data_IF_899390610372
#
_entry.id   IF_899390610372
#
_cell.length_a   1.000
_cell.length_b   1.000
_cell.length_c   1.000
_cell.angle_alpha   90.00
_cell.angle_beta   90.00
_cell.angle_gamma   90.00
#
_symmetry.space_group_name_H-M   'P 1'
#
loop_
_entity.id
_entity.type
_entity.pdbx_description
1 polymer ?
#
# COMPACT_ATOMS: atom_id res chain seq x y z
N UNK A 1 -54.39 -52.40 25.37
CA UNK A 1 -54.62 -54.18 24.87
C UNK A 1 -54.93 -54.35 26.47
N UNK A 2 -55.93 -55.03 26.86
CA UNK A 2 -56.48 -55.34 27.68
C UNK A 2 -55.43 -56.71 28.20
N UNK A 3 -55.12 -56.82 29.88
CA UNK A 3 -54.63 -58.17 30.49
C UNK A 3 -55.60 -58.35 31.12
N UNK A 4 -55.93 -59.89 30.84
CA UNK A 4 -57.20 -60.49 31.63
C UNK A 4 -56.05 -60.94 33.13
N UNK A 5 -57.29 -60.50 34.48
CA UNK A 5 -57.25 -60.72 35.77
C UNK A 5 -57.28 -61.94 35.97
N UNK A 6 -56.45 -62.80 35.93
CA UNK A 6 -56.72 -64.02 36.73
C UNK A 6 -56.76 -64.37 38.36
N UNK A 7 -57.85 -65.02 38.23
CA UNK A 7 -58.26 -64.92 40.37
C UNK A 7 -57.84 -66.22 40.89
N UNK A 8 -56.98 -66.04 41.56
CA UNK A 8 -56.31 -67.23 42.56
C UNK A 8 -57.05 -67.16 43.41
N UNK A 9 -57.63 -68.48 43.96
CA UNK A 9 -59.04 -69.17 44.83
C UNK A 9 -59.00 -68.13 45.78
N UNK A 10 -58.11 -67.30 46.75
CA UNK A 10 -57.72 -66.70 47.83
C UNK A 10 -57.47 -65.13 47.65
N UNK A 11 -57.28 -65.06 46.27
CA UNK A 11 -56.81 -63.09 46.15
C UNK A 11 -56.89 -62.46 45.17
N UNK A 12 -57.60 -61.52 45.34
CA UNK A 12 -58.02 -60.50 44.10
C UNK A 12 -56.48 -59.63 43.68
N UNK A 13 -55.97 -60.00 42.00
CA UNK A 13 -55.40 -58.62 42.18
C UNK A 13 -56.23 -57.54 41.51
N UNK A 14 -55.47 -56.32 41.74
CA UNK A 14 -55.79 -54.83 41.56
C UNK A 14 -54.83 -54.61 40.90
N UNK A 15 -55.04 -53.32 39.82
CA UNK A 15 -54.61 -52.93 38.99
C UNK A 15 -54.30 -51.44 39.58
N UNK A 16 -53.54 -50.42 39.13
CA UNK A 16 -52.58 -49.33 39.86
C UNK A 16 -53.98 -48.08 38.86
N UNK A 17 -54.60 -48.24 37.97
CA UNK A 17 -55.80 -47.83 37.78
C UNK A 17 -57.31 -48.05 38.50
N UNK A 18 -57.27 -49.58 38.81
CA UNK A 18 -58.73 -49.45 40.05
C UNK A 18 -58.12 -48.53 41.07
N UNK A 19 -57.25 -48.26 41.69
CA UNK A 19 -56.92 -47.77 42.72
C UNK A 19 -56.98 -46.58 42.45
N UNK A 20 -56.45 -45.92 41.66
CA UNK A 20 -56.62 -44.79 41.16
C UNK A 20 -58.41 -43.72 41.05
N UNK A 21 -59.53 -44.58 40.67
CA UNK A 21 -60.58 -44.32 40.85
C UNK A 21 -61.49 -44.12 42.45
N UNK A 22 -61.44 -43.37 42.50
CA UNK A 22 -61.84 -42.81 43.54
C UNK A 22 -63.19 -43.45 44.74
N UNK A 23 -63.81 -44.13 43.13
CA UNK A 23 -65.26 -44.67 43.69
C UNK A 23 -64.95 -46.34 44.07
N UNK A 24 -63.79 -46.89 43.87
CA UNK A 24 -63.42 -48.08 44.26
C UNK A 24 -62.24 -48.16 45.61
N UNK A 25 -61.73 -46.67 46.21
CA UNK A 25 -60.85 -46.81 47.03
C UNK A 25 -61.38 -47.26 48.25
N UNK A 26 -62.94 -47.08 48.43
CA UNK A 26 -63.14 -47.31 49.48
C UNK A 26 -63.96 -48.73 49.55
N UNK A 27 -63.11 -49.75 48.68
CA UNK A 27 -63.54 -51.38 48.40
C UNK A 27 -62.08 -51.56 49.07
N UNK A 28 -61.30 -51.01 49.32
CA UNK A 28 -59.68 -51.72 49.51
C UNK A 28 -59.09 -50.74 50.55
N UNK A 29 -60.09 -49.96 51.74
CA UNK A 29 -59.49 -49.23 52.74
C UNK A 29 -59.27 -50.29 53.79
N UNK A 30 -58.04 -50.81 53.72
CA UNK A 30 -58.69 -51.48 55.72
C UNK A 30 -58.56 -50.99 56.33
N UNK A 31 -59.43 -51.40 57.39
CA UNK A 31 -59.81 -50.88 58.35
C UNK A 31 -58.25 -51.21 59.66
N UNK A 32 -58.08 -50.27 60.13
CA UNK A 32 -56.90 -50.29 61.16
C UNK A 32 -57.22 -50.49 62.45
N UNK A 33 -57.15 -51.40 63.18
CA UNK A 33 -57.99 -51.44 64.96
C UNK A 33 -56.46 -51.76 65.38
N UNK A 34 -56.48 -51.00 67.06
CA UNK A 34 -55.77 -50.67 68.15
C UNK A 34 -54.84 -51.93 68.10
N UNK A 35 -53.32 -52.15 68.61
CA UNK A 35 -52.80 -53.15 68.54
C UNK A 35 -53.12 -53.76 70.10
N UNK A 36 -53.57 -52.52 71.50
CA UNK A 36 -53.83 -52.72 72.48
C UNK A 36 -55.57 -53.39 72.72
N UNK A 37 -56.46 -52.33 72.02
CA UNK A 37 -58.01 -52.52 71.96
C UNK A 37 -58.65 -53.22 70.65
N UNK A 38 -58.09 -54.43 70.36
CA UNK A 38 -58.29 -55.26 68.95
C UNK A 38 -59.84 -55.10 68.66
N UNK A 39 -60.80 -54.74 69.36
CA UNK A 39 -62.22 -54.49 68.97
C UNK A 39 -62.25 -52.92 68.08
N UNK A 40 -61.28 -51.99 68.91
CA UNK A 40 -61.62 -50.90 68.85
C UNK A 40 -60.95 -50.04 67.18
N UNK A 41 -61.47 -49.13 66.18
CA UNK A 41 -60.47 -49.05 65.64
C UNK A 41 -59.88 -47.55 65.34
N UNK A 42 -58.48 -47.24 65.15
CA UNK A 42 -57.89 -46.23 65.48
C UNK A 42 -58.58 -44.94 64.34
N UNK A 43 -59.48 -44.30 64.86
CA UNK A 43 -59.98 -43.08 64.29
C UNK A 43 -59.94 -41.76 64.80
N UNK A 44 -58.57 -41.54 65.78
CA UNK A 44 -58.10 -40.45 65.83
C UNK A 44 -56.41 -40.27 65.68
N UNK A 45 -56.14 -38.96 66.13
CA UNK A 45 -54.63 -39.12 65.79
C UNK A 45 -54.02 -37.91 66.85
N UNK A 46 -53.23 -38.01 67.75
CA UNK A 46 -52.88 -37.32 68.65
C UNK A 46 -51.35 -36.74 68.37
N UNK A 47 -51.55 -35.41 68.10
CA UNK A 47 -50.68 -34.75 67.35
C UNK A 47 -49.18 -34.84 68.06
N UNK A 48 -49.24 -34.50 69.35
CA UNK A 48 -47.79 -34.73 70.57
C UNK A 48 -47.43 -35.70 70.43
N UNK A 49 -48.02 -36.92 70.12
CA UNK A 49 -47.46 -38.11 69.57
C UNK A 49 -47.17 -38.94 68.42
N UNK A 50 -47.49 -37.87 67.49
CA UNK A 50 -47.59 -38.06 65.95
C UNK A 50 -47.96 -39.51 65.34
N UNK A 51 -48.86 -39.85 66.06
CA UNK A 51 -49.28 -41.68 65.82
C UNK A 51 -51.30 -41.43 65.85
N UNK A 52 -51.94 -42.60 65.40
CA UNK A 52 -52.85 -42.70 65.42
C UNK A 52 -53.41 -43.67 66.63
N UNK A 53 -54.64 -43.42 67.33
CA UNK A 53 -55.05 -44.04 68.10
C UNK A 53 -56.45 -44.43 68.55
N UNK A 54 -57.30 -45.32 68.88
CA UNK A 54 -58.48 -45.49 69.27
C UNK A 54 -59.20 -44.87 69.89
N UNK A 55 -60.38 -45.01 70.35
CA UNK A 55 -61.62 -44.12 71.19
C UNK A 55 -60.83 -44.34 72.55
N UNK A 56 -60.79 -45.70 73.13
CA UNK A 56 -60.15 -46.34 74.60
C UNK A 56 -58.42 -45.78 74.80
N UNK A 57 -57.71 -45.58 73.71
CA UNK A 57 -56.68 -44.49 74.26
C UNK A 57 -57.07 -43.35 74.35
N UNK A 58 -57.96 -42.85 74.18
CA UNK A 58 -58.17 -41.10 74.12
C UNK A 58 -58.57 -40.88 75.66
N UNK A 59 -59.00 -42.26 76.20
CA UNK A 59 -59.36 -42.16 77.62
C UNK A 59 -58.17 -42.47 78.63
N UNK A 60 -56.81 -43.75 78.29
CA UNK A 60 -56.41 -43.89 79.19
C UNK A 60 -55.32 -43.70 79.15
N UNK A 61 -54.04 -43.64 77.46
CA UNK A 61 -52.93 -43.09 77.68
C UNK A 61 -52.75 -41.74 76.47
N UNK A 62 -53.65 -41.37 76.33
CA UNK A 62 -53.81 -40.28 74.98
C UNK A 62 -55.27 -39.22 75.65
N UNK A 63 -54.83 -39.14 77.07
CA UNK A 63 -56.27 -38.08 78.01
C UNK A 63 -56.39 -37.17 77.33
N UNK A 64 -57.18 -36.12 76.53
CA UNK A 64 -56.93 -34.88 76.26
C UNK A 64 -56.23 -33.49 77.48
N UNK A 65 -55.03 -32.95 77.12
CA UNK A 65 -54.52 -32.47 77.81
C UNK A 65 -52.80 -31.24 77.28
N UNK A 66 -52.62 -30.81 78.04
CA UNK A 66 -51.28 -30.39 77.38
C UNK A 66 -49.78 -31.36 77.02
N UNK A 67 -50.33 -32.11 77.47
CA UNK A 67 -49.13 -33.63 76.53
C UNK A 67 -49.81 -34.45 75.17
N UNK A 68 -51.02 -34.79 75.34
CA UNK A 68 -52.02 -35.19 74.49
C UNK A 68 -53.32 -34.73 74.03
N UNK A 69 -53.06 -34.26 72.82
CA UNK A 69 -54.54 -33.55 71.42
C UNK A 69 -55.01 -35.13 70.81
N UNK A 70 -55.73 -35.67 71.13
CA UNK A 70 -56.56 -36.50 70.32
C UNK A 70 -57.58 -36.06 69.10
N UNK A 71 -57.26 -35.62 67.94
CA UNK A 71 -58.25 -35.11 67.27
C UNK A 71 -58.65 -36.44 66.43
N UNK A 72 -60.26 -36.30 65.57
CA UNK A 72 -60.17 -36.85 64.68
C UNK A 72 -59.85 -37.11 63.54
N UNK A 73 -59.39 -38.38 63.26
CA UNK A 73 -58.08 -38.43 62.21
C UNK A 73 -57.80 -38.14 60.70
N UNK A 74 -59.37 -38.20 60.60
CA UNK A 74 -60.47 -37.27 58.86
C UNK A 74 -60.43 -36.50 59.20
N UNK A 75 -60.39 -35.11 60.17
CA UNK A 75 -59.74 -33.48 60.16
C UNK A 75 -58.38 -33.56 59.72
N UNK A 76 -57.55 -33.68 60.51
CA UNK A 76 -56.10 -33.92 60.54
C UNK A 76 -55.97 -34.73 59.60
N UNK A 77 -55.99 -35.25 58.74
CA UNK A 77 -55.78 -35.22 57.35
C UNK A 77 -56.08 -34.92 56.17
N UNK A 78 -57.62 -34.21 56.72
CA UNK A 78 -58.07 -32.97 55.37
C UNK A 78 -57.44 -31.93 55.61
N UNK A 79 -57.20 -31.58 56.84
CA UNK A 79 -56.20 -30.18 57.03
C UNK A 79 -54.74 -29.92 56.41
N UNK A 80 -54.29 -31.44 56.68
CA UNK A 80 -52.71 -31.44 56.11
C UNK A 80 -52.49 -31.93 54.68
N UNK A 81 -53.73 -32.55 54.09
CA UNK A 81 -53.80 -32.55 52.56
C UNK A 81 -53.91 -31.13 51.81
N UNK A 82 -55.12 -30.70 52.70
CA UNK A 82 -55.07 -28.49 52.46
C UNK A 82 -53.49 -27.79 52.09
N UNK A 83 -52.87 -28.14 53.31
CA UNK A 83 -51.35 -27.59 53.25
C UNK A 83 -50.59 -28.10 52.17
N UNK A 84 -50.12 -29.74 52.14
CA UNK A 84 -49.94 -30.04 51.09
C UNK A 84 -50.11 -29.94 49.39
N UNK A 85 -51.48 -29.72 49.32
CA UNK A 85 -51.75 -29.59 48.33
C UNK A 85 -51.42 -28.00 47.85
N UNK A 86 -51.56 -27.10 48.25
CA UNK A 86 -51.00 -25.70 48.66
C UNK A 86 -49.45 -25.49 48.32
N UNK A 87 -49.02 -26.50 49.05
CA UNK A 87 -46.86 -26.57 49.09
C UNK A 87 -47.00 -26.86 47.63
N UNK A 88 -47.45 -28.34 46.90
CA UNK A 88 -47.43 -28.54 45.95
C UNK A 88 -47.59 -27.98 44.60
N UNK A 89 -49.06 -27.04 44.43
CA UNK A 89 -49.15 -25.98 43.93
C UNK A 89 -48.38 -24.88 43.80
N UNK A 90 -47.78 -24.77 44.90
CA UNK A 90 -46.53 -23.55 45.22
C UNK A 90 -45.33 -23.72 44.25
N UNK A 91 -44.69 -24.92 44.74
CA UNK A 91 -44.05 -25.88 44.15
C UNK A 91 -43.85 -25.87 42.70
N UNK A 92 -44.71 -26.02 42.01
CA UNK A 92 -44.84 -26.14 40.65
C UNK A 92 -45.14 -25.01 39.88
N UNK A 93 -45.92 -24.21 40.26
CA UNK A 93 -45.92 -22.63 39.82
C UNK A 93 -44.54 -21.57 40.07
N UNK A 94 -43.51 -21.52 40.61
CA UNK A 94 -42.27 -21.59 41.00
C UNK A 94 -41.10 -22.69 40.02
N UNK A 95 -41.53 -23.70 39.13
CA UNK A 95 -40.72 -24.81 39.09
C UNK A 95 -41.00 -23.67 36.96
N UNK A 96 -42.72 -23.87 37.02
CA UNK A 96 -42.74 -22.75 35.95
C UNK A 96 -42.15 -21.90 35.30
N UNK A 97 -42.24 -20.53 36.43
CA UNK A 97 -41.60 -19.30 36.37
C UNK A 97 -39.98 -19.84 36.08
N UNK A 98 -39.08 -20.78 36.68
CA UNK A 98 -37.80 -21.43 36.65
C UNK A 98 -37.61 -21.37 35.40
N UNK A 99 -38.54 -22.44 34.61
CA UNK A 99 -38.42 -23.04 33.44
C UNK A 99 -38.67 -21.64 32.56
N UNK A 100 -39.05 -20.89 32.41
CA UNK A 100 -39.80 -19.75 31.79
C UNK A 100 -38.44 -18.76 31.70
N UNK A 101 -37.80 -18.44 33.11
CA UNK A 101 -36.33 -17.42 32.67
C UNK A 101 -35.26 -18.44 32.17
N UNK A 102 -35.23 -19.92 32.41
CA UNK A 102 -33.92 -20.74 31.87
C UNK A 102 -34.24 -20.55 29.89
N UNK A 103 -35.67 -20.76 29.81
CA UNK A 103 -36.11 -20.65 28.07
C UNK A 103 -35.54 -18.85 28.10
N UNK A 104 -35.30 -18.09 28.78
CA UNK A 104 -35.04 -16.85 28.44
C UNK A 104 -33.86 -16.68 28.47
N UNK A 105 -32.82 -16.88 29.20
CA UNK A 105 -31.32 -17.43 28.70
C UNK A 105 -30.52 -18.17 28.08
N UNK A 106 -31.16 -19.16 27.83
CA UNK A 106 -30.80 -19.96 26.54
C UNK A 106 -31.05 -19.26 25.32
N UNK A 107 -31.69 -18.30 25.02
CA UNK A 107 -32.28 -17.74 23.73
C UNK A 107 -31.44 -16.38 24.08
N UNK A 108 -30.96 -16.18 24.94
CA UNK A 108 -30.01 -14.64 25.04
C UNK A 108 -28.46 -15.36 24.64
N UNK A 109 -27.73 -16.57 25.71
CA UNK A 109 -26.85 -17.42 25.21
C UNK A 109 -26.62 -17.68 23.63
N UNK A 110 -27.63 -18.34 22.59
CA UNK A 110 -27.55 -18.32 21.81
C UNK A 110 -27.55 -17.38 20.64
N UNK A 111 -27.96 -16.28 20.97
CA UNK A 111 -27.95 -15.07 20.29
C UNK A 111 -26.78 -14.31 20.64
N UNK A 112 -26.24 -14.61 21.89
CA UNK A 112 -24.34 -13.97 22.10
C UNK A 112 -23.50 -14.72 21.03
N UNK A 113 -23.68 -16.31 21.20
CA UNK A 113 -23.10 -16.75 20.05
C UNK A 113 -22.96 -16.80 18.83
N UNK A 114 -24.19 -16.88 17.89
CA UNK A 114 -24.21 -16.28 16.77
C UNK A 114 -23.98 -15.31 16.45
N UNK A 115 -23.99 -14.27 17.26
CA UNK A 115 -23.64 -12.87 16.88
C UNK A 115 -22.37 -12.52 17.40
N UNK A 116 -20.79 -13.32 18.34
CA UNK A 116 -19.60 -13.58 18.11
C UNK A 116 -19.47 -14.09 16.74
N UNK A 117 -19.86 -15.23 16.22
CA UNK A 117 -19.64 -15.91 15.48
C UNK A 117 -19.50 -15.14 14.32
N UNK A 118 -20.74 -14.71 13.99
CA UNK A 118 -20.68 -13.13 12.82
C UNK A 118 -19.51 -12.11 12.81
N UNK A 119 -19.33 -11.81 13.67
CA UNK A 119 -18.25 -10.60 14.20
C UNK A 119 -17.12 -11.44 13.93
N UNK A 120 -16.96 -12.29 14.34
CA UNK A 120 -14.94 -12.89 13.93
C UNK A 120 -15.35 -13.21 12.20
N UNK A 121 -16.35 -13.81 11.65
CA UNK A 121 -16.17 -13.45 10.51
C UNK A 121 -16.43 -12.31 9.50
N UNK A 122 -16.94 -10.93 9.90
CA UNK A 122 -16.78 -9.95 9.90
C UNK A 122 -15.47 -9.22 9.96
N UNK A 123 -14.46 -9.62 10.61
CA UNK A 123 -13.40 -9.43 11.01
C UNK A 123 -12.28 -10.27 10.18
N UNK A 124 -12.83 -11.73 9.95
CA UNK A 124 -11.94 -12.08 8.89
C UNK A 124 -11.72 -11.46 7.06
N UNK A 125 -12.99 -11.36 7.21
CA UNK A 125 -13.86 -10.84 5.55
C UNK A 125 -12.86 -9.38 5.42
N UNK A 126 -13.19 -8.63 6.31
CA UNK A 126 -11.97 -6.97 6.51
C UNK A 126 -10.46 -6.96 6.33
N UNK A 127 -9.75 -8.21 6.71
CA UNK A 127 -8.80 -8.62 6.71
C UNK A 127 -8.20 -8.98 5.71
N UNK A 128 -9.08 -9.85 4.95
CA UNK A 128 -8.71 -10.53 3.87
C UNK A 128 -9.02 -9.56 2.73
N UNK A 129 -10.14 -8.67 3.15
CA UNK A 129 -9.99 -7.06 1.68
C UNK A 129 -8.66 -6.49 2.20
N UNK A 130 -8.38 -5.69 3.15
CA UNK A 130 -6.86 -4.90 3.17
C UNK A 130 -5.83 -5.67 3.01
N UNK A 131 -5.78 -7.28 2.89
CA UNK A 131 -4.26 -8.20 2.22
C UNK A 131 -5.08 -7.80 0.75
N UNK A 132 -6.01 -8.09 0.43
CA UNK A 132 -5.71 -8.02 -1.49
C UNK A 132 -5.47 -6.41 -1.89
N UNK A 133 -5.72 -5.67 -1.01
CA UNK A 133 -5.20 -4.14 -1.57
C UNK A 133 -3.67 -4.01 -1.51
N UNK A 134 -3.10 -4.40 -0.42
CA UNK A 134 -2.11 -4.09 -0.92
C UNK A 134 -0.89 -4.86 -1.55
N UNK A 135 -1.39 -6.31 -1.76
CA UNK A 135 -0.98 -6.80 -2.72
C UNK A 135 -1.49 -6.75 -3.80
N UNK A 136 -2.44 -5.48 -4.08
CA UNK A 136 -2.30 -5.16 -5.99
C UNK A 136 -1.30 -3.91 -5.64
N UNK A 137 -1.38 -3.02 -4.75
CA UNK A 137 -0.74 -2.06 -4.39
C UNK A 137 1.00 -2.37 -4.68
N UNK A 138 1.60 -3.07 -4.06
CA UNK A 138 2.82 -3.56 -4.58
C UNK A 138 3.05 -4.04 -5.97
N UNK A 139 1.75 -4.77 -6.26
CA UNK A 139 2.03 -5.25 -7.47
C UNK A 139 1.97 -4.19 -8.45
N UNK A 140 1.41 -3.02 -8.11
CA UNK A 140 1.62 -2.01 -9.05
C UNK A 140 3.01 -0.89 -8.65
N UNK A 141 3.73 -0.82 -7.98
CA UNK A 141 4.40 -0.12 -7.46
C UNK A 141 6.21 -1.19 -8.16
N UNK A 142 6.01 -2.91 -7.87
CA UNK A 142 6.82 -3.79 -8.66
C UNK A 142 6.91 -3.22 -9.70
N UNK A 143 5.98 -3.09 -10.51
CA UNK A 143 5.87 -3.20 -12.42
C UNK A 143 6.16 -1.55 -12.42
N UNK A 144 6.16 -0.81 -11.76
CA UNK A 144 6.80 1.27 -11.88
C UNK A 144 8.40 0.83 -12.12
N UNK A 145 8.58 -0.18 -11.38
CA UNK A 145 10.02 -0.47 -10.91
C UNK A 145 10.99 -1.14 -12.09
N UNK A 146 10.26 -2.08 -12.88
CA UNK A 146 10.48 -2.41 -14.08
C UNK A 146 10.29 -1.52 -15.24
N UNK A 147 9.65 -0.69 -15.43
CA UNK A 147 9.73 -0.08 -16.52
C UNK A 147 10.35 0.90 -16.13
N UNK A 148 10.58 1.47 -15.11
CA UNK A 148 11.61 2.62 -14.39
C UNK A 148 12.86 1.88 -15.14
N UNK A 149 13.40 0.80 -14.73
CA UNK A 149 14.25 0.00 -15.05
C UNK A 149 15.04 -0.21 -16.46
N UNK A 150 14.18 -0.64 -17.18
CA UNK A 150 13.98 -0.92 -18.35
C UNK A 150 14.00 0.76 -19.00
N UNK A 151 13.58 1.61 -19.09
CA UNK A 151 14.09 2.96 -19.34
C UNK A 151 15.18 3.59 -19.26
N UNK A 152 15.64 3.20 -18.34
CA UNK A 152 17.31 3.77 -18.05
C UNK A 152 18.29 2.66 -18.81
N UNK A 153 18.11 1.48 -19.27
CA UNK A 153 19.03 0.24 -19.09
C UNK A 153 18.97 0.73 -20.73
N UNK A 154 17.73 0.71 -21.51
CA UNK A 154 17.72 0.55 -23.00
C UNK A 154 18.34 1.68 -23.52
N UNK A 155 18.52 3.06 -22.79
CA UNK A 155 19.37 4.34 -23.43
C UNK A 155 21.15 3.95 -23.68
N UNK A 156 21.51 3.46 -21.95
CA UNK A 156 23.04 2.80 -22.05
C UNK A 156 23.10 2.05 -22.21
N UNK A 157 22.15 0.78 -22.89
CA UNK A 157 22.61 -0.30 -23.72
C UNK A 157 22.79 0.00 -24.93
N UNK A 158 22.52 1.30 -25.71
CA UNK A 158 23.02 1.65 -26.80
C UNK A 158 24.48 2.20 -26.98
N UNK A 159 24.45 3.03 -26.07
CA UNK A 159 25.86 4.01 -25.77
C UNK A 159 26.66 2.68 -25.94
N UNK A 160 27.14 1.82 -24.48
CA UNK A 160 27.63 0.71 -25.05
C UNK A 160 27.93 -0.14 -26.34
N UNK A 161 26.79 0.16 -27.44
CA UNK A 161 27.25 -0.41 -28.27
C UNK A 161 28.33 0.63 -29.53
N UNK A 162 27.75 1.79 -29.40
CA UNK A 162 28.29 2.89 -30.23
C UNK A 162 29.90 2.80 -29.61
N UNK A 163 30.35 2.82 -28.14
CA UNK A 163 31.54 3.13 -27.86
C UNK A 163 32.22 1.32 -28.43
N UNK A 164 31.50 0.37 -27.99
CA UNK A 164 32.37 -0.43 -28.21
C UNK A 164 32.98 -0.50 -30.17
N UNK A 165 32.65 -0.19 -30.80
CA UNK A 165 32.89 -0.51 -32.07
C UNK A 165 33.63 0.62 -32.46
N UNK A 166 33.95 1.65 -31.94
CA UNK A 166 35.11 2.54 -32.34
C UNK A 166 35.30 3.00 -33.43
N UNK A 167 33.73 3.05 -34.08
CA UNK A 167 33.86 3.09 -35.82
C UNK A 167 33.36 5.10 -35.16
N UNK A 168 33.22 5.53 -36.53
CA UNK A 168 32.40 6.93 -36.33
C UNK A 168 30.88 7.02 -36.31
N UNK A 169 30.46 6.73 -35.25
CA UNK A 169 28.83 6.82 -34.71
C UNK A 169 27.82 7.93 -35.96
N UNK A 170 28.56 8.56 -36.58
CA UNK A 170 27.66 9.71 -37.53
C UNK A 170 29.00 10.35 -38.37
N UNK A 171 28.75 10.58 -39.85
CA UNK A 171 29.42 11.00 -40.78
C UNK A 171 28.46 12.00 -41.41
N UNK A 172 28.99 13.82 -41.87
CA UNK A 172 28.34 14.56 -42.23
C UNK A 172 29.00 15.39 -43.15
N UNK A 173 28.89 16.12 -43.95
CA UNK A 173 29.75 16.93 -45.23
C UNK A 173 29.97 16.29 -45.80
N UNK A 174 30.35 17.17 -47.40
CA UNK A 174 31.08 16.60 -48.28
C UNK A 174 31.99 17.76 -49.00
N UNK A 175 32.90 17.37 -49.55
CA UNK A 175 33.61 18.58 -50.26
C UNK A 175 32.48 19.49 -51.57
N UNK A 176 32.59 20.85 -50.98
CA UNK A 176 32.03 21.63 -51.71
C UNK A 176 31.56 22.75 -51.30
N UNK A 177 30.96 23.97 -51.87
CA UNK A 177 30.61 25.16 -51.13
C UNK A 177 29.53 25.11 -50.74
N UNK A 178 28.21 24.17 -51.13
CA UNK A 178 27.07 24.65 -50.56
C UNK A 178 26.88 24.22 -49.33
N UNK A 179 25.37 25.05 -49.11
CA UNK A 179 25.09 24.48 -47.54
C UNK A 179 25.18 23.09 -46.73
N UNK A 180 25.91 22.70 -45.65
CA UNK A 180 26.45 21.25 -45.40
C UNK A 180 27.36 21.00 -46.41
N UNK A 181 27.94 21.57 -47.40
CA UNK A 181 29.62 21.06 -47.90
C UNK A 181 30.42 21.92 -47.43
N UNK A 182 31.90 21.49 -47.25
CA UNK A 182 32.67 22.13 -46.72
C UNK A 182 34.33 21.98 -47.45
N UNK A 183 35.06 23.24 -47.52
CA UNK A 183 36.39 22.67 -47.97
C UNK A 183 37.23 22.91 -47.14
N UNK A 184 38.21 21.71 -47.14
CA UNK A 184 39.21 22.01 -45.87
C UNK A 184 38.69 22.55 -44.77
N UNK A 185 38.17 21.71 -43.54
CA UNK A 185 37.64 21.39 -42.25
C UNK A 185 38.98 21.58 -41.43
N UNK A 186 39.32 22.62 -40.93
CA UNK A 186 40.46 22.23 -39.90
C UNK A 186 39.99 22.07 -38.54
N UNK A 187 39.58 22.97 -37.76
CA UNK A 187 38.96 22.81 -36.10
C UNK A 187 37.74 23.07 -35.96
N UNK A 188 36.85 22.55 -34.59
CA UNK A 188 36.11 22.12 -34.03
C UNK A 188 36.41 21.81 -32.39
N UNK A 189 36.46 22.76 -31.23
CA UNK A 189 36.98 22.43 -30.03
C UNK A 189 35.48 22.32 -29.17
N UNK A 190 35.78 22.25 -27.42
CA UNK A 190 34.08 21.91 -26.73
C UNK A 190 33.97 22.17 -25.41
N UNK A 191 32.65 22.06 -24.99
CA UNK A 191 32.47 22.08 -23.52
C UNK A 191 31.10 21.56 -23.21
N UNK A 192 31.46 20.55 -22.11
CA UNK A 192 30.27 19.18 -21.35
C UNK A 192 31.03 18.14 -21.81
N UNK A 193 29.78 17.07 -21.83
CA UNK A 193 29.76 15.85 -21.26
C UNK A 193 29.91 15.21 -22.66
N UNK A 194 30.20 15.79 -24.25
CA UNK A 194 30.19 15.22 -25.37
C UNK A 194 30.97 15.87 -26.04
N UNK A 195 31.35 15.59 -26.97
CA UNK A 195 32.65 16.07 -27.84
C UNK A 195 32.60 17.04 -28.97
N UNK A 196 33.12 17.61 -29.32
CA UNK A 196 33.02 19.24 -30.46
C UNK A 196 31.67 19.27 -31.03
N UNK A 197 31.37 20.68 -30.98
CA UNK A 197 31.88 22.03 -30.29
C UNK A 197 30.32 22.66 -29.33
N UNK A 198 30.13 23.99 -28.97
CA UNK A 198 29.04 24.77 -28.85
C UNK A 198 29.38 25.95 -27.31
N UNK A 199 28.92 26.42 -28.38
CA UNK A 199 27.74 27.73 -27.50
C UNK A 199 26.80 27.33 -26.46
N UNK A 200 26.85 28.11 -25.57
CA UNK A 200 25.56 27.91 -24.39
C UNK A 200 24.59 27.56 -25.32
N UNK A 201 24.27 27.13 -25.91
CA UNK A 201 23.14 26.59 -26.92
C UNK A 201 22.96 25.44 -27.75
N UNK A 202 24.16 24.47 -26.88
CA UNK A 202 24.35 22.88 -27.84
C UNK A 202 24.84 22.99 -29.56
N UNK A 203 25.03 24.26 -30.10
CA UNK A 203 25.57 24.63 -31.49
C UNK A 203 26.96 24.62 -31.89
N UNK A 204 27.04 23.23 -32.92
CA UNK A 204 28.51 23.02 -33.40
C UNK A 204 28.93 24.10 -34.64
N UNK A 205 30.06 25.04 -34.67
CA UNK A 205 30.53 25.49 -35.08
C UNK A 205 31.80 25.44 -35.66
N UNK A 206 31.61 25.78 -36.83
CA UNK A 206 33.18 24.85 -37.96
C UNK A 206 33.27 26.03 -38.76
N UNK A 207 34.75 25.79 -38.95
CA UNK A 207 35.80 27.15 -39.82
C UNK A 207 35.73 26.13 -41.25
N UNK A 208 35.32 27.23 -42.22
CA UNK A 208 35.16 26.56 -43.51
C UNK A 208 35.78 27.21 -44.34
N UNK A 209 37.45 27.02 -44.26
CA UNK A 209 38.23 28.07 -44.67
C UNK A 209 38.71 28.10 -46.43
N UNK A 210 38.64 26.95 -47.05
CA UNK A 210 38.22 26.80 -48.61
C UNK A 210 37.36 28.27 -49.06
N UNK A 211 36.19 28.07 -48.18
CA UNK A 211 35.17 29.43 -48.22
C UNK A 211 34.80 30.57 -47.74
N UNK A 212 35.95 31.00 -46.55
CA UNK A 212 36.47 31.68 -45.69
C UNK A 212 35.28 32.11 -45.39
N UNK A 213 34.41 31.25 -44.30
CA UNK A 213 33.32 31.49 -43.70
C UNK A 213 33.28 30.70 -42.51
N UNK A 214 31.99 30.95 -41.54
CA UNK A 214 31.85 29.83 -40.54
C UNK A 214 30.62 29.60 -40.28
N UNK A 215 30.51 28.36 -40.50
CA UNK A 215 29.00 27.27 -40.25
C UNK A 215 29.06 26.85 -39.30
N UNK A 216 27.25 27.21 -39.00
CA UNK A 216 26.97 26.99 -37.47
C UNK A 216 25.70 25.69 -37.49
N UNK A 217 25.45 24.62 -37.02
CA UNK A 217 24.84 23.99 -36.63
C UNK A 217 23.95 23.13 -35.37
N UNK A 218 22.65 22.61 -35.22
CA UNK A 218 22.44 22.19 -34.19
C UNK A 218 23.47 20.68 -34.03
N UNK A 219 23.25 20.39 -32.28
CA UNK A 219 23.46 19.03 -32.20
C UNK A 219 23.04 17.73 -33.16
N UNK A 220 22.43 17.73 -34.12
CA UNK A 220 22.09 16.62 -34.78
C UNK A 220 22.55 17.42 -36.21
N UNK A 221 23.27 18.37 -36.42
CA UNK A 221 23.99 18.30 -37.23
C UNK A 221 23.23 18.96 -38.57
N UNK A 222 21.55 19.47 -37.98
CA UNK A 222 21.17 20.74 -38.82
C UNK A 222 21.71 22.04 -39.02
N UNK A 223 22.18 22.53 -40.35
CA UNK A 223 22.53 24.08 -40.65
C UNK A 223 21.50 25.18 -40.04
N UNK A 224 22.13 25.99 -39.13
CA UNK A 224 21.65 26.94 -38.25
C UNK A 224 21.99 28.19 -39.58
N UNK A 225 23.08 29.05 -39.32
CA UNK A 225 23.10 30.18 -40.44
C UNK A 225 24.97 29.96 -39.88
N UNK A 226 25.13 30.66 -41.25
CA UNK A 226 26.72 31.09 -41.36
C UNK A 226 26.74 32.75 -41.58
N UNK A 227 28.12 32.81 -41.30
CA UNK A 227 28.63 34.50 -41.29
C UNK A 227 30.42 34.25 -41.71
N UNK A 228 30.75 35.55 -41.97
CA UNK A 228 31.87 35.43 -42.70
C UNK A 228 32.28 35.84 -44.29
N UNK A 229 33.05 36.45 -44.49
CA UNK A 229 33.21 36.73 -45.96
C UNK A 229 34.28 37.45 -46.07
N UNK A 230 34.71 37.16 -47.77
CA UNK A 230 36.05 38.08 -48.21
C UNK A 230 35.56 39.48 -47.95
N UNK A 231 36.72 40.20 -47.62
CA UNK A 231 36.63 41.86 -48.10
C UNK A 231 37.98 42.50 -47.68
N UNK A 232 37.70 43.69 -46.84
CA UNK A 232 38.91 44.33 -46.74
C UNK A 232 38.42 45.74 -45.15
N UNK A 233 36.94 45.17 -44.66
CA UNK A 233 36.77 45.46 -43.43
C UNK A 233 37.14 45.09 -42.29
N UNK A 234 36.82 45.05 -41.17
CA UNK A 234 37.77 44.79 -39.74
C UNK A 234 36.99 43.22 -39.30
N UNK A 235 35.70 43.35 -40.27
CA UNK A 235 34.73 42.12 -39.79
C UNK A 235 35.36 41.03 -40.95
N UNK A 236 36.18 41.13 -41.89
CA UNK A 236 35.55 40.09 -43.18
C UNK A 236 37.14 39.03 -42.86
N UNK A 237 36.52 38.39 -43.27
CA UNK A 237 37.63 36.86 -43.07
C UNK A 237 38.63 35.97 -43.62
N UNK A 238 39.77 35.85 -43.56
CA UNK A 238 40.67 35.55 -44.14
C UNK A 238 41.56 33.98 -43.79
N UNK A 239 41.65 33.21 -43.99
CA UNK A 239 41.75 31.90 -43.56
C UNK A 239 41.34 31.73 -42.23
N UNK A 240 39.86 31.35 -41.73
CA UNK A 240 39.79 31.19 -40.38
C UNK A 240 39.90 29.76 -39.67
N UNK A 241 41.02 29.72 -39.50
CA UNK A 241 41.53 28.28 -38.70
C UNK A 241 40.96 27.97 -37.35
N UNK A 242 40.95 28.81 -36.43
CA UNK A 242 40.74 28.04 -35.33
C UNK A 242 39.44 28.67 -34.65
N UNK A 243 38.12 28.36 -34.41
CA UNK A 243 37.52 28.73 -33.45
C UNK A 243 36.95 28.24 -32.11
N UNK A 244 36.73 29.27 -30.60
CA UNK A 244 36.26 28.89 -29.80
C UNK A 244 35.17 30.07 -29.27
N UNK A 245 34.17 29.16 -28.27
CA UNK A 245 33.09 30.21 -28.02
C UNK A 245 32.68 30.11 -26.33
N UNK A 246 32.53 31.29 -25.63
CA UNK A 246 33.16 31.20 -24.24
C UNK A 246 31.58 31.35 -23.74
N UNK A 247 31.10 31.33 -22.08
CA UNK A 247 30.05 30.55 -21.67
C UNK A 247 28.83 32.44 -21.82
N UNK A 248 29.20 32.72 -22.55
CA UNK A 248 28.25 34.09 -23.05
C UNK A 248 27.51 34.52 -24.55
N UNK A 249 28.37 33.25 -25.28
CA UNK A 249 27.76 33.07 -26.80
C UNK A 249 28.73 34.31 -27.68
N UNK A 250 29.95 34.70 -27.13
CA UNK A 250 30.79 34.88 -27.71
C UNK A 250 31.89 34.17 -28.65
N UNK A 251 31.88 33.88 -29.94
CA UNK A 251 32.85 33.33 -30.53
C UNK A 251 33.70 34.14 -31.33
N UNK A 252 35.49 33.46 -30.33
CA UNK A 252 36.55 33.66 -30.68
C UNK A 252 37.23 33.12 -31.66
N UNK A 253 37.43 33.93 -32.93
CA UNK A 253 38.32 33.21 -34.25
C UNK A 253 39.30 33.61 -34.55
N UNK A 254 40.50 32.78 -34.80
CA UNK A 254 41.77 33.02 -35.46
C UNK A 254 42.04 32.81 -37.10
N UNK A 255 42.44 34.20 -37.57
CA UNK A 255 41.94 33.86 -39.07
C UNK A 255 44.14 34.17 -39.30
N UNK A 256 44.29 33.08 -40.23
CA UNK A 256 46.02 33.15 -40.78
C UNK A 256 46.37 34.26 -41.43
N UNK A 257 45.44 35.13 -42.20
CA UNK A 257 45.36 36.38 -42.93
C UNK A 257 45.92 35.75 -44.22
N UNK A 258 46.59 36.39 -45.12
CA UNK A 258 47.80 35.51 -46.32
C UNK A 258 47.56 36.67 -47.41
N UNK A 259 47.58 36.43 -48.51
CA UNK A 259 47.66 36.90 -49.67
C UNK A 259 46.59 36.96 -51.11
N UNK A 260 45.84 37.80 -51.26
CA UNK A 260 44.81 37.08 -52.06
C UNK A 260 44.76 38.15 -53.42
N UNK A 261 44.70 38.08 -54.24
CA UNK A 261 43.95 38.77 -55.21
C UNK A 261 44.94 39.77 -55.69
N UNK A 262 46.29 39.61 -55.37
CA UNK A 262 47.48 40.90 -55.14
C UNK A 262 47.43 41.78 -53.79
N UNK A 263 46.39 41.22 -52.59
CA UNK A 263 46.15 42.13 -51.03
C UNK A 263 46.82 41.33 -50.66
N UNK A 264 47.53 41.77 -49.61
CA UNK A 264 48.06 41.16 -48.06
C UNK A 264 46.96 41.59 -47.16
N UNK A 265 46.69 40.77 -46.31
CA UNK A 265 45.45 40.32 -44.90
C UNK A 265 46.42 39.56 -44.31
N UNK A 266 46.29 40.96 -42.71
CA UNK A 266 46.83 40.12 -41.56
C UNK A 266 46.19 39.30 -40.99
N UNK A 267 47.13 38.21 -39.92
CA UNK A 267 46.68 37.79 -38.94
C UNK A 267 45.82 38.64 -38.08
N UNK A 268 44.77 37.69 -37.19
CA UNK A 268 43.78 37.91 -36.50
C UNK A 268 42.93 37.87 -35.97
N UNK A 269 42.79 37.76 -34.79
CA UNK A 269 41.85 37.52 -33.51
C UNK A 269 40.34 38.43 -33.84
N UNK A 270 39.47 37.95 -33.51
CA UNK A 270 38.11 38.47 -34.01
C UNK A 270 37.33 37.61 -32.77
N UNK A 271 36.18 38.71 -32.76
CA UNK A 271 35.05 38.37 -31.64
C UNK A 271 33.86 38.68 -32.22
N UNK A 272 32.90 37.54 -32.39
CA UNK A 272 31.50 37.58 -32.77
C UNK A 272 30.71 37.59 -31.95
N UNK A 273 29.22 37.62 -32.01
CA UNK A 273 28.01 37.14 -31.19
C UNK A 273 27.83 35.65 -31.79
N UNK A 274 26.51 35.05 -31.19
CA UNK A 274 26.52 33.58 -31.71
C UNK A 274 25.40 33.56 -33.19
N UNK A 275 24.86 35.12 -33.45
CA UNK A 275 24.16 35.18 -34.41
C UNK A 275 25.21 36.15 -35.66
N UNK A 276 26.44 35.81 -35.53
CA UNK A 276 27.39 36.04 -36.58
C UNK A 276 27.56 37.27 -36.36
N UNK A 277 27.28 38.15 -35.60
CA UNK A 277 27.51 40.11 -35.61
C UNK A 277 28.89 40.13 -35.03
N UNK A 278 30.34 40.79 -35.93
CA UNK A 278 30.90 41.38 -35.16
C UNK A 278 30.98 42.06 -33.92
N UNK A 279 31.53 41.82 -33.16
CA UNK A 279 32.06 42.70 -31.83
C UNK A 279 32.57 43.50 -31.45
N UNK A 280 34.29 42.75 -32.04
CA UNK A 280 35.49 43.44 -32.28
C UNK A 280 36.88 42.49 -32.34
N UNK A 281 37.66 43.21 -33.10
CA UNK A 281 38.94 42.45 -33.08
C UNK A 281 39.90 42.99 -31.90
N UNK A 282 40.70 41.55 -31.37
CA UNK A 282 41.63 41.43 -30.14
C UNK A 282 42.97 41.95 -30.84
N UNK A 283 43.65 43.07 -30.07
CA UNK A 283 44.54 43.69 -30.14
C UNK A 283 46.16 42.86 -30.31
N UNK A 284 46.49 42.31 -31.40
CA UNK A 284 47.89 42.05 -31.67
C UNK A 284 49.02 43.24 -31.65
N UNK A 285 48.80 44.17 -32.10
CA UNK A 285 49.70 45.13 -32.67
C UNK A 285 51.02 45.54 -32.52
N UNK A 286 51.40 45.24 -30.04
CA UNK A 286 52.13 44.81 -29.58
C UNK A 286 53.42 43.94 -30.04
N UNK A 287 52.02 42.75 -30.19
CA UNK A 287 52.96 41.37 -30.27
C UNK A 287 52.24 40.36 -31.29
N UNK A 288 53.10 41.06 -32.65
CA UNK A 288 51.93 40.27 -34.05
C UNK A 288 51.89 38.68 -33.94
N UNK A 289 50.66 38.32 -34.54
CA UNK A 289 50.81 36.52 -34.80
C UNK A 289 51.36 35.88 -36.12
N UNK A 290 51.69 34.88 -35.71
CA UNK A 290 52.70 34.23 -37.04
C UNK A 290 51.72 33.09 -36.52
N UNK A 291 50.87 33.12 -37.97
CA UNK A 291 50.27 31.83 -38.52
C UNK A 291 49.28 31.07 -36.76
N UNK A 292 48.32 32.17 -36.54
CA UNK A 292 47.60 31.43 -35.46
C UNK A 292 46.72 30.71 -36.02
N UNK A 293 46.46 29.29 -34.85
CA UNK A 293 46.17 27.91 -35.55
C UNK A 293 44.77 27.58 -34.37
N UNK A 294 45.32 26.99 -33.67
CA UNK A 294 43.86 26.48 -32.24
C UNK A 294 43.52 28.20 -31.62
N UNK A 295 42.90 27.89 -30.78
CA UNK A 295 42.21 28.98 -29.72
C UNK A 295 40.79 28.42 -29.03
N UNK A 296 41.69 28.86 -27.59
CA UNK A 296 40.74 27.96 -26.33
C UNK A 296 40.55 29.23 -25.84
N UNK A 297 38.96 29.52 -25.36
CA UNK A 297 38.76 30.59 -24.67
C UNK A 297 38.14 30.27 -23.32
N UNK A 298 38.30 31.01 -21.84
CA UNK A 298 38.76 30.95 -20.29
C UNK A 298 37.11 31.83 -19.93
N UNK A 299 36.00 31.01 -18.95
CA UNK A 299 35.28 31.93 -18.57
C UNK A 299 35.61 33.01 -17.71
N UNK A 300 36.93 33.17 -17.26
CA UNK A 300 37.23 34.62 -17.17
C UNK A 300 37.80 35.49 -17.89
N UNK A 301 37.51 35.54 -19.39
CA UNK A 301 37.82 36.59 -20.49
C UNK A 301 38.87 36.32 -20.85
N UNK A 302 40.01 35.28 -20.89
CA UNK A 302 40.93 34.78 -21.52
C UNK A 302 41.11 34.48 -23.01
N UNK A 303 41.82 34.43 -23.86
CA UNK A 303 41.98 33.77 -25.19
C UNK A 303 43.26 33.33 -24.75
N UNK A 304 43.50 32.38 -25.54
CA UNK A 304 44.67 31.05 -25.35
C UNK A 304 44.96 30.84 -26.71
N UNK A 305 45.66 31.25 -27.55
CA UNK A 305 46.44 30.66 -28.93
C UNK A 305 47.35 30.49 -29.64
N UNK A 306 47.24 28.79 -30.55
CA UNK A 306 48.39 28.42 -30.55
C UNK A 306 49.28 29.13 -31.66
N UNK A 307 50.59 29.71 -31.51
CA UNK A 307 50.92 30.93 -32.46
C UNK A 307 52.12 29.77 -33.05
N UNK A 308 51.81 29.27 -34.69
CA UNK A 308 52.76 28.04 -34.87
C UNK A 308 54.17 28.06 -35.57
N UNK A 309 53.86 29.19 -35.98
CA UNK A 309 55.42 29.96 -36.58
C UNK A 309 56.45 30.30 -35.48
N UNK A 310 55.83 30.83 -34.37
CA UNK A 310 56.40 31.48 -33.56
C UNK A 310 57.03 30.34 -31.89
N UNK A 311 56.45 29.48 -32.67
CA UNK A 311 56.22 28.34 -31.95
C UNK A 311 55.53 28.09 -30.34
N UNK A 312 54.90 29.24 -30.48
CA UNK A 312 54.33 29.70 -28.32
C UNK A 312 52.74 29.25 -28.29
N UNK A 313 52.55 29.67 -27.24
CA UNK A 313 51.60 29.67 -27.17
C UNK A 313 51.21 31.26 -26.27
N UNK A 314 50.16 32.47 -26.83
CA UNK A 314 50.27 33.73 -26.61
C UNK A 314 48.32 32.97 -25.54
N UNK A 315 48.53 34.11 -24.79
CA UNK A 315 47.86 34.64 -23.60
C UNK A 315 47.26 35.82 -23.78
N UNK A 316 45.98 36.12 -24.14
CA UNK A 316 45.64 37.48 -24.53
C UNK A 316 43.99 37.63 -23.61
N UNK A 317 43.62 39.10 -23.81
CA UNK A 317 42.73 39.39 -22.58
C UNK A 317 41.49 40.07 -23.78
N UNK A 318 39.85 39.78 -23.80
CA UNK A 318 39.19 40.48 -24.55
C UNK A 318 37.91 40.84 -23.66
N UNK A 319 37.81 40.87 -22.74
CA UNK A 319 37.05 41.52 -21.66
C UNK A 319 37.65 42.23 -20.78
#
# INVERSE_FOLDING_TARGET
>A
MGVATEKNRDHSTITLDDLKNPSNRQKYTRAEYCPKHTDQRMTFYCQPCAKPVCRDCTITEHRPGPNHDPQEVSKVAQEVKGELQTLVATAQDRNNTLKKSEGSVTKKLSSITTNCEQQKKNIQKHFAQLRAKLDEEEKELTKKLEEMEKSQKEPLLKELKDVGSNNPVLRFGQEGSQQGQFDRPIDVAVRGDRLYVADTEDNIIVTDIGNDRVQVFDKNLNFQHKFGQKGRHPQDMWGPRGVSADSRGNIVLANVGGITDGVGHSEKLQVFRQDGTWVSTIPSDGDKLNLPHGVAVTEDGHVFVADAEDHCIRKYRYM
#
